data_IF_427163022827
#
_entry.id   IF_427163022827
#
_cell.length_a   1.000
_cell.length_b   1.000
_cell.length_c   1.000
_cell.angle_alpha   90.00
_cell.angle_beta   90.00
_cell.angle_gamma   90.00
#
_symmetry.space_group_name_H-M   'P 1'
#
loop_
_entity.id
_entity.type
_entity.pdbx_description
1 polymer ?
#
# COMPACT_ATOMS: atom_id res chain seq x y z
N UNK A 1 25.68 24.74 -6.41
CA UNK A 1 26.12 23.50 -5.86
C UNK A 1 27.37 23.46 -6.75
N UNK A 2 27.66 23.77 -8.35
CA UNK A 2 28.47 23.37 -9.15
C UNK A 2 29.82 24.08 -8.18
N UNK A 3 29.93 25.18 -8.15
CA UNK A 3 30.95 26.25 -7.40
C UNK A 3 31.52 25.91 -5.83
N UNK A 4 30.47 25.50 -5.48
CA UNK A 4 31.21 25.01 -3.91
C UNK A 4 31.61 23.44 -3.72
N UNK A 5 31.11 22.28 -4.89
CA UNK A 5 31.83 21.26 -5.36
C UNK A 5 33.65 21.53 -5.76
N UNK A 6 33.70 22.42 -6.88
CA UNK A 6 34.88 22.90 -7.22
C UNK A 6 35.65 22.76 -6.57
N UNK A 7 35.08 24.18 -5.70
CA UNK A 7 36.21 24.59 -4.18
C UNK A 7 36.55 23.45 -3.22
N UNK A 8 35.84 22.70 -3.25
CA UNK A 8 36.01 21.45 -2.41
C UNK A 8 37.23 20.42 -3.04
N UNK A 9 36.66 20.53 -4.37
CA UNK A 9 37.71 19.54 -4.93
C UNK A 9 38.76 19.99 -4.94
N UNK A 10 39.12 21.35 -5.21
CA UNK A 10 40.40 22.03 -5.03
C UNK A 10 41.46 22.34 -3.83
N UNK A 11 40.26 22.25 -2.57
CA UNK A 11 40.84 22.10 -1.31
C UNK A 11 41.37 20.61 -0.68
N UNK A 12 40.61 19.58 -1.49
CA UNK A 12 41.07 18.12 -0.84
C UNK A 12 42.15 17.77 -2.02
N UNK A 13 42.85 18.22 -2.88
CA UNK A 13 44.33 18.36 -3.96
C UNK A 13 45.31 18.70 -2.97
N UNK A 14 44.60 20.37 -1.98
CA UNK A 14 45.70 21.15 -1.57
C UNK A 14 46.09 20.40 0.01
N UNK A 15 45.11 19.43 0.54
CA UNK A 15 45.04 18.69 1.90
C UNK A 15 43.95 17.62 2.21
N UNK A 16 44.89 16.97 3.02
CA UNK A 16 44.10 15.88 3.39
C UNK A 16 43.39 15.92 4.74
N UNK A 17 42.98 16.95 5.09
CA UNK A 17 41.59 17.60 5.99
C UNK A 17 41.01 16.56 5.80
N UNK A 18 40.36 15.69 7.06
CA UNK A 18 39.25 14.40 7.11
C UNK A 18 37.16 15.43 6.47
N UNK A 19 37.62 16.89 7.38
CA UNK A 19 36.48 17.78 7.09
C UNK A 19 36.38 18.30 5.40
N UNK A 20 37.32 18.61 5.07
CA UNK A 20 37.17 18.99 3.33
C UNK A 20 37.08 17.36 2.58
N UNK A 21 37.42 15.81 2.49
CA UNK A 21 36.61 14.87 2.17
C UNK A 21 35.20 14.77 2.73
N UNK A 22 35.09 15.03 4.07
CA UNK A 22 33.63 14.42 4.37
C UNK A 22 32.76 15.42 3.45
N UNK A 23 32.90 16.94 4.05
CA UNK A 23 32.14 17.84 2.85
C UNK A 23 32.13 17.55 1.36
N UNK A 24 32.90 17.14 0.56
CA UNK A 24 32.92 16.44 -0.51
C UNK A 24 32.00 15.21 -0.63
N UNK A 25 32.43 14.44 0.26
CA UNK A 25 31.65 13.45 0.36
C UNK A 25 30.19 13.09 0.62
N UNK A 26 29.52 14.18 1.19
CA UNK A 26 28.21 14.48 0.72
C UNK A 26 27.84 15.26 -0.08
N UNK A 27 28.69 16.56 -0.17
CA UNK A 27 28.15 17.17 -1.81
C UNK A 27 27.81 16.19 -2.64
N UNK A 28 29.12 15.15 -3.18
CA UNK A 28 28.39 13.79 -3.97
C UNK A 28 27.26 13.32 -3.75
N UNK A 29 27.23 12.80 -2.66
CA UNK A 29 25.84 12.10 -1.99
C UNK A 29 24.48 13.12 -2.49
N UNK A 30 24.48 14.13 -2.10
CA UNK A 30 23.29 15.46 -2.33
C UNK A 30 23.23 15.51 -3.78
N UNK A 31 24.09 15.05 -4.90
CA UNK A 31 24.67 15.41 -6.28
C UNK A 31 24.08 13.95 -6.59
N UNK A 32 23.27 12.96 -5.85
CA UNK A 32 23.39 11.17 -6.64
C UNK A 32 24.29 10.87 -6.74
N UNK A 33 25.62 11.53 -6.99
CA UNK A 33 26.43 10.53 -7.04
C UNK A 33 27.92 9.42 -5.74
N UNK A 34 26.68 8.73 -6.05
CA UNK A 34 26.93 8.17 -5.12
C UNK A 34 28.22 6.76 -4.92
N UNK A 35 28.22 6.48 -5.88
CA UNK A 35 29.84 5.40 -5.89
C UNK A 35 31.03 6.62 -5.87
N UNK A 36 30.92 7.81 -5.97
CA UNK A 36 31.72 9.03 -5.75
C UNK A 36 31.68 9.65 -4.23
N UNK A 37 30.65 9.35 -3.87
CA UNK A 37 30.67 9.68 -2.32
C UNK A 37 31.22 8.33 -1.47
N UNK A 38 30.82 7.49 -1.85
CA UNK A 38 30.86 5.72 -1.16
C UNK A 38 33.02 6.39 -1.55
N UNK A 39 33.78 6.61 -2.65
CA UNK A 39 35.32 6.48 -2.45
C UNK A 39 35.28 7.75 -1.35
N UNK A 40 34.79 8.56 -1.35
CA UNK A 40 35.42 9.25 -0.36
C UNK A 40 35.37 9.48 0.79
N UNK A 41 33.54 8.98 1.01
CA UNK A 41 33.67 8.34 2.94
C UNK A 41 34.33 7.35 3.33
N UNK A 42 35.19 6.03 2.29
CA UNK A 42 36.23 5.08 2.57
C UNK A 42 37.35 5.78 3.12
N UNK A 43 37.55 6.78 2.41
CA UNK A 43 39.24 7.27 3.15
C UNK A 43 39.28 8.02 4.14
N UNK A 44 37.74 8.00 4.85
CA UNK A 44 37.90 8.78 5.87
C UNK A 44 38.09 7.59 7.05
N UNK A 45 38.68 7.81 8.54
CA UNK A 45 38.83 7.18 9.85
C UNK A 45 36.72 7.15 10.57
N UNK A 46 36.15 6.40 10.33
CA UNK A 46 34.95 6.21 11.14
C UNK A 46 34.92 6.98 12.91
N UNK A 47 35.95 6.66 13.28
CA UNK A 47 36.39 6.81 15.18
C UNK A 47 36.58 8.18 15.22
N UNK A 48 37.35 8.66 14.00
CA UNK A 48 37.90 10.31 14.11
C UNK A 48 36.36 11.13 13.37
N UNK A 49 35.93 10.58 12.33
CA UNK A 49 34.96 11.31 11.96
C UNK A 49 33.24 11.56 13.16
N UNK A 50 33.20 10.02 13.22
CA UNK A 50 32.44 10.38 14.61
C UNK A 50 32.69 11.27 15.54
N UNK A 51 33.74 11.11 16.05
CA UNK A 51 33.54 11.80 17.57
C UNK A 51 33.86 13.28 16.60
N UNK A 52 34.34 13.88 15.78
CA UNK A 52 34.06 15.18 15.06
C UNK A 52 32.93 15.73 15.00
N UNK A 53 32.06 14.46 14.47
CA UNK A 53 30.95 15.54 14.00
C UNK A 53 29.71 14.66 13.92
N UNK A 54 29.76 13.36 14.91
CA UNK A 54 28.78 12.54 15.38
C UNK A 54 28.31 11.71 14.05
N UNK A 55 28.69 11.84 13.17
CA UNK A 55 28.62 10.34 11.24
C UNK A 55 29.32 9.79 11.76
N UNK A 56 28.80 8.94 11.03
CA UNK A 56 29.32 7.50 10.94
C UNK A 56 29.52 7.43 9.61
N UNK A 57 30.72 7.18 9.25
CA UNK A 57 31.21 6.42 7.65
C UNK A 57 30.47 5.15 7.17
N UNK A 58 30.18 4.79 8.12
CA UNK A 58 29.12 2.83 7.52
C UNK A 58 28.19 3.45 7.50
N UNK A 59 27.30 4.32 8.32
CA UNK A 59 25.91 4.94 8.14
C UNK A 59 25.63 5.22 6.73
N UNK A 60 26.82 6.33 6.31
CA UNK A 60 26.49 7.02 5.07
C UNK A 60 27.19 6.36 3.63
N UNK A 61 27.79 5.49 3.72
CA UNK A 61 28.13 4.15 2.69
C UNK A 61 26.95 3.33 3.01
N UNK A 62 26.45 3.30 3.97
CA UNK A 62 25.01 2.32 3.35
C UNK A 62 24.31 2.73 2.97
N UNK A 63 23.53 3.70 3.22
CA UNK A 63 22.55 4.58 2.41
C UNK A 63 23.28 5.07 0.97
N UNK A 64 24.88 5.08 0.48
CA UNK A 64 24.88 5.23 -0.78
C UNK A 64 24.80 4.13 -1.51
N UNK A 65 24.62 3.20 -1.23
CA UNK A 65 25.01 1.61 -1.50
C UNK A 65 23.18 1.30 -1.43
N UNK A 66 22.42 1.74 -0.40
CA UNK A 66 20.82 1.21 -0.62
C UNK A 66 20.64 2.36 -1.71
N UNK A 67 20.60 3.57 -2.19
CA UNK A 67 20.65 4.49 -3.42
C UNK A 67 21.00 3.86 -4.69
N UNK A 68 21.92 3.26 -4.61
CA UNK A 68 22.63 2.22 -5.95
C UNK A 68 21.69 1.27 -6.08
N UNK A 69 20.56 1.05 -5.03
CA UNK A 69 20.19 -0.64 -5.30
C UNK A 69 21.10 -2.23 -4.84
N UNK A 70 22.24 -1.37 -4.48
CA UNK A 70 22.80 -2.73 -4.30
C UNK A 70 22.44 -3.25 -2.17
N UNK A 71 21.45 -3.73 -2.19
CA UNK A 71 20.96 -3.45 -0.90
C UNK A 71 21.93 -4.91 -0.08
N UNK A 72 22.44 -5.92 -0.37
CA UNK A 72 23.66 -6.57 0.68
C UNK A 72 24.17 -5.40 1.43
N UNK A 73 25.22 -5.02 0.41
CA UNK A 73 26.25 -4.25 0.48
C UNK A 73 25.77 -3.07 1.74
N UNK A 74 24.72 -2.90 1.54
CA UNK A 74 23.72 -1.50 1.94
C UNK A 74 23.71 -2.03 3.56
N UNK A 75 23.12 -2.96 3.69
CA UNK A 75 22.85 -4.09 5.06
C UNK A 75 24.47 -4.04 5.48
N UNK A 76 25.34 -4.83 5.06
CA UNK A 76 26.27 -4.87 5.93
C UNK A 76 27.04 -3.13 6.27
N UNK A 77 27.19 -2.67 5.76
CA UNK A 77 26.97 -1.32 6.19
C UNK A 77 26.51 -1.01 7.33
N UNK A 78 25.34 -0.62 7.48
CA UNK A 78 24.20 -0.43 7.94
C UNK A 78 24.13 -0.93 9.84
N UNK A 79 23.96 -2.54 9.39
CA UNK A 79 24.34 -3.58 10.46
C UNK A 79 25.69 -3.23 11.28
N UNK A 80 27.05 -2.92 10.37
CA UNK A 80 28.02 -2.72 11.31
C UNK A 80 28.39 -1.24 11.74
N UNK A 81 27.39 -0.49 11.01
CA UNK A 81 27.34 1.22 12.45
C UNK A 81 26.46 1.06 13.57
N UNK A 82 25.71 -0.32 13.53
CA UNK A 82 24.69 -0.24 14.58
C UNK A 82 25.35 -0.45 15.78
N UNK A 83 26.45 -1.72 15.31
CA UNK A 83 27.01 -2.22 16.03
C UNK A 83 28.22 -1.35 16.76
N UNK A 84 28.94 -0.14 15.85
CA UNK A 84 29.58 0.38 16.70
C UNK A 84 28.87 1.74 17.63
N UNK A 85 27.60 1.79 17.14
CA UNK A 85 27.21 3.25 17.86
C UNK A 85 25.18 2.75 17.26
N UNK A 86 24.86 2.39 18.78
CA UNK A 86 23.25 2.00 18.02
C UNK A 86 22.74 3.58 18.17
N UNK A 87 21.88 3.53 16.58
CA UNK A 87 21.49 4.92 16.23
C UNK A 87 19.60 4.74 15.36
N UNK A 88 18.96 5.04 16.07
CA UNK A 88 17.44 4.95 16.14
C UNK A 88 17.26 5.03 14.27
N UNK A 89 17.68 6.54 14.00
CA UNK A 89 17.75 6.41 12.81
C UNK A 89 18.10 5.53 11.37
N UNK A 90 19.27 5.11 11.94
CA UNK A 90 20.23 3.71 11.47
C UNK A 90 19.18 2.31 11.20
N UNK A 91 19.07 1.87 12.71
CA UNK A 91 18.55 0.94 13.09
C UNK A 91 16.85 1.08 11.89
N UNK A 92 16.08 2.46 11.69
CA UNK A 92 15.06 2.68 11.50
C UNK A 92 15.32 2.13 9.33
N UNK A 93 16.14 3.05 9.01
CA UNK A 93 16.99 2.68 7.65
C UNK A 93 17.17 1.18 7.23
N UNK A 94 17.39 1.03 8.57
CA UNK A 94 18.08 -0.70 8.13
C UNK A 94 16.68 -1.49 8.18
N UNK A 95 16.12 -1.42 9.47
CA UNK A 95 14.47 -2.13 8.89
C UNK A 95 13.93 -1.77 7.88
N UNK A 96 13.65 -0.81 7.35
CA UNK A 96 12.69 -0.50 6.25
C UNK A 96 13.48 -1.26 5.29
N UNK A 97 14.93 -1.12 4.90
CA UNK A 97 15.49 -2.32 3.82
C UNK A 97 15.41 -3.53 4.10
N UNK A 98 15.55 -3.61 5.25
CA UNK A 98 15.26 -5.43 5.59
C UNK A 98 13.39 -5.92 4.96
N UNK A 99 13.06 -4.83 5.33
CA UNK A 99 10.83 -5.05 5.07
C UNK A 99 11.15 -5.14 3.25
N UNK A 100 12.22 -4.53 2.36
CA UNK A 100 11.82 -3.88 1.13
C UNK A 100 12.38 -5.09 0.73
N UNK A 101 13.12 -5.99 1.56
CA UNK A 101 13.60 -7.33 0.82
C UNK A 101 13.16 -8.49 1.01
N UNK A 102 11.89 -8.52 1.66
CA UNK A 102 11.24 -9.38 2.72
C UNK A 102 11.50 -10.51 3.92
N UNK A 103 12.67 -9.32 4.06
CA UNK A 103 13.39 -10.57 5.87
C UNK A 103 12.61 -9.72 6.95
N UNK A 104 11.17 -9.77 7.19
CA UNK A 104 10.49 -9.19 7.94
C UNK A 104 11.01 -9.06 9.48
N UNK A 105 11.37 -11.02 9.48
CA UNK A 105 11.75 -11.18 10.71
C UNK A 105 12.86 -10.46 11.47
N UNK A 106 13.54 -10.17 10.62
CA UNK A 106 14.85 -9.19 11.22
C UNK A 106 14.44 -7.72 10.74
N UNK A 107 13.66 -7.02 10.00
CA UNK A 107 12.73 -6.12 9.95
C UNK A 107 12.41 -5.88 11.40
N UNK A 108 10.91 -6.83 11.79
CA UNK A 108 10.29 -6.71 13.16
C UNK A 108 11.75 -6.88 14.44
N UNK A 109 12.54 -6.77 14.20
CA UNK A 109 13.77 -7.24 15.31
C UNK A 109 14.16 -5.66 15.70
N UNK A 110 14.49 -4.96 14.49
CA UNK A 110 14.81 -3.20 14.67
C UNK A 110 13.67 -2.62 14.99
N UNK A 111 12.61 -2.43 14.49
CA UNK A 111 11.83 -1.82 14.62
C UNK A 111 11.21 -1.77 16.30
N UNK A 112 11.37 -3.17 16.71
CA UNK A 112 10.95 -2.85 18.02
C UNK A 112 11.87 -2.47 18.81
N UNK A 113 13.12 -2.77 18.76
CA UNK A 113 14.26 -1.74 19.34
C UNK A 113 13.66 -0.03 19.41
N UNK A 114 13.18 0.75 18.35
CA UNK A 114 13.23 1.51 17.95
C UNK A 114 12.01 2.05 19.11
N UNK A 115 11.39 1.00 18.66
CA UNK A 115 9.61 1.07 19.36
C UNK A 115 10.12 1.66 21.56
N UNK A 116 11.26 0.49 21.79
CA UNK A 116 11.13 0.39 23.13
C UNK A 116 11.90 2.05 23.60
N UNK A 117 12.32 2.71 22.14
CA UNK A 117 13.17 4.39 22.86
C UNK A 117 12.34 5.59 22.06
N UNK A 118 10.87 5.40 22.05
CA UNK A 118 10.34 6.33 21.55
C UNK A 118 10.09 7.38 20.56
N UNK A 119 11.14 6.75 19.93
CA UNK A 119 11.55 6.99 18.23
C UNK A 119 10.26 8.13 17.62
N UNK A 120 10.58 9.19 16.92
CA UNK A 120 8.95 9.41 16.27
C UNK A 120 9.56 9.67 14.74
N UNK A 121 9.79 8.42 14.06
CA UNK A 121 9.95 9.16 12.46
C UNK A 121 8.62 8.75 11.76
N UNK A 122 8.68 9.90 10.70
CA UNK A 122 7.79 9.38 9.27
C UNK A 122 7.14 8.37 8.76
N UNK A 123 6.62 7.59 9.06
CA UNK A 123 5.88 6.36 8.74
C UNK A 123 6.08 5.27 9.43
N UNK A 124 6.89 5.35 10.40
CA UNK A 124 7.00 4.21 11.38
C UNK A 124 6.32 3.43 11.99
N UNK A 125 4.96 3.82 11.65
CA UNK A 125 4.00 2.82 12.87
C UNK A 125 3.08 2.19 11.52
N UNK A 126 3.18 2.82 10.05
CA UNK A 126 2.99 2.02 9.27
C UNK A 126 4.01 1.14 8.60
N UNK A 127 5.09 1.05 8.17
CA UNK A 127 5.82 0.43 7.85
C UNK A 127 5.82 -0.94 8.66
N UNK A 128 6.35 -0.36 9.53
CA UNK A 128 6.07 -1.73 11.19
C UNK A 128 4.63 -2.39 11.06
N UNK A 129 4.14 -1.86 10.77
CA UNK A 129 2.51 -2.52 10.91
C UNK A 129 2.32 -3.56 9.24
N UNK A 130 2.86 -2.90 8.70
CA UNK A 130 2.77 -4.05 7.25
C UNK A 130 3.85 -4.93 7.54
N UNK A 131 5.05 -4.76 8.06
CA UNK A 131 5.90 -5.55 8.26
C UNK A 131 5.59 -7.21 9.54
N UNK A 132 5.01 -6.29 10.35
CA UNK A 132 3.85 -7.14 11.54
C UNK A 132 3.06 -8.25 10.20
N UNK A 133 2.60 -7.85 9.98
CA UNK A 133 1.46 -8.24 8.76
C UNK A 133 1.54 -8.97 7.86
N UNK A 134 3.40 -9.41 7.50
CA UNK A 134 3.59 -10.28 6.31
C UNK A 134 3.93 -11.19 7.26
N UNK A 135 3.99 -10.80 8.20
CA UNK A 135 5.05 -11.90 9.28
C UNK A 135 3.44 -12.95 9.67
N UNK A 136 2.45 -12.52 9.23
CA UNK A 136 0.91 -13.33 10.05
C UNK A 136 1.14 -12.63 11.52
N UNK A 137 1.56 -11.56 11.85
CA UNK A 137 1.21 -10.72 12.82
C UNK A 137 -0.13 -9.91 13.11
N UNK A 138 -1.15 -10.49 12.62
CA UNK A 138 -2.56 -9.85 12.31
C UNK A 138 -2.81 -8.36 13.77
N UNK A 139 -2.60 -8.89 14.62
CA UNK A 139 -3.37 -8.36 15.94
C UNK A 139 -2.31 -7.72 16.78
N UNK A 140 -0.77 -7.57 15.83
CA UNK A 140 0.26 -6.73 16.55
C UNK A 140 0.37 -5.21 15.50
N UNK A 141 0.03 -6.08 14.35
CA UNK A 141 -0.18 -4.83 13.09
C UNK A 141 -1.48 -3.97 13.30
N UNK A 142 -2.33 -4.56 13.39
CA UNK A 142 -3.44 -3.85 14.01
C UNK A 142 -3.22 -2.37 15.21
N UNK A 143 -2.12 -3.44 16.34
CA UNK A 143 -1.91 -2.61 17.49
C UNK A 143 -1.17 -1.01 16.84
N UNK A 144 -0.49 -1.72 15.95
CA UNK A 144 0.84 -0.63 15.42
C UNK A 144 0.00 0.32 14.94
N UNK A 145 -0.65 0.30 13.44
CA UNK A 145 -1.61 0.90 12.91
C UNK A 145 -2.56 2.24 14.01
N UNK A 146 -2.97 1.47 14.57
CA UNK A 146 -4.03 2.16 15.80
C UNK A 146 -3.41 3.22 16.65
N UNK A 147 -1.70 2.95 16.96
CA UNK A 147 -0.95 3.65 17.35
C UNK A 147 -0.50 4.80 16.43
N UNK A 148 -0.48 4.44 14.96
CA UNK A 148 -0.65 5.74 13.95
C UNK A 148 -1.65 6.52 13.70
N UNK A 149 -2.37 5.80 13.71
CA UNK A 149 -3.94 6.68 13.87
C UNK A 149 -4.01 7.67 15.30
N UNK A 150 -3.49 7.23 16.33
CA UNK A 150 -3.80 8.29 17.56
C UNK A 150 -2.54 9.02 17.36
N UNK A 151 -1.81 8.81 16.57
CA UNK A 151 -0.78 10.10 16.27
C UNK A 151 -1.28 11.22 15.25
N UNK A 152 -1.91 10.87 14.33
CA UNK A 152 -2.21 11.10 12.89
C UNK A 152 -4.06 10.68 12.56
N UNK A 153 -4.67 10.89 12.96
CA UNK A 153 -6.35 10.63 12.96
C UNK A 153 -6.64 10.95 11.44
N UNK A 154 -5.83 11.57 10.68
CA UNK A 154 -5.97 12.40 9.23
C UNK A 154 -5.25 11.01 7.99
N UNK A 155 -4.85 10.04 8.62
CA UNK A 155 -3.71 9.09 7.51
C UNK A 155 -4.66 7.97 6.86
N UNK A 156 -4.89 8.31 6.29
CA UNK A 156 -5.74 7.65 5.12
C UNK A 156 -5.38 6.50 4.72
N UNK A 157 -3.92 6.16 4.48
CA UNK A 157 -3.28 4.65 4.60
C UNK A 157 -3.24 3.88 5.41
N UNK A 158 -3.29 4.44 7.29
CA UNK A 158 -3.22 3.62 8.35
C UNK A 158 -4.71 3.68 8.42
N UNK A 159 -5.70 4.20 8.12
CA UNK A 159 -7.15 4.20 8.34
C UNK A 159 -7.22 2.85 7.54
N UNK A 160 -7.03 2.56 6.06
CA UNK A 160 -7.23 1.82 4.85
C UNK A 160 -6.70 0.36 5.45
N UNK A 161 -5.47 0.54 5.92
CA UNK A 161 -4.76 -1.06 6.69
C UNK A 161 -5.50 -1.20 7.93
N UNK A 162 -5.64 -0.23 9.03
CA UNK A 162 -6.42 -0.74 10.15
C UNK A 162 -7.71 -1.71 9.92
N UNK A 163 -8.43 -0.45 8.64
CA UNK A 163 -9.48 -1.06 8.23
C UNK A 163 -9.39 -2.65 7.54
N UNK A 164 -8.33 -2.99 6.76
CA UNK A 164 -8.46 -4.45 6.25
C UNK A 164 -7.54 -5.32 7.44
N UNK A 165 -6.75 -4.79 8.15
CA UNK A 165 -6.66 -6.21 9.57
C UNK A 165 -7.87 -6.34 10.10
N UNK A 166 -8.10 -5.07 10.92
CA UNK A 166 -9.65 -5.98 11.18
C UNK A 166 -11.00 -6.28 10.28
N UNK A 167 -11.16 -6.44 8.99
CA UNK A 167 -11.85 -7.34 8.37
C UNK A 167 -10.81 -8.77 8.42
N UNK A 168 -9.86 -8.76 8.10
CA UNK A 168 -8.77 -10.31 8.59
C UNK A 168 -9.34 -10.80 9.69
N UNK A 169 -9.58 -9.94 10.43
CA UNK A 169 -9.31 -10.54 12.34
C UNK A 169 -10.78 -10.69 12.59
N UNK A 170 -11.95 -10.34 11.53
CA UNK A 170 -13.32 -10.87 11.34
C UNK A 170 -13.91 -9.46 12.35
N UNK A 171 -13.33 -8.58 12.72
CA UNK A 171 -14.34 -7.26 13.34
C UNK A 171 -14.69 -6.42 12.41
N UNK A 172 -15.44 -7.01 11.39
CA UNK A 172 -16.42 -6.11 10.05
C UNK A 172 -16.70 -4.61 10.79
N UNK A 173 -17.06 -4.62 12.27
CA UNK A 173 -18.15 -3.35 12.65
C UNK A 173 -16.70 -2.11 12.60
N UNK A 174 -15.31 -2.39 13.29
CA UNK A 174 -14.33 -2.17 13.16
C UNK A 174 -13.45 -1.74 11.81
N UNK A 175 -13.80 -2.33 10.91
CA UNK A 175 -13.48 -1.89 9.24
C UNK A 175 -13.98 -1.33 9.06
N UNK A 176 -15.40 -1.14 8.93
CA UNK A 176 -16.75 -0.47 8.48
C UNK A 176 -16.09 0.99 9.13
N UNK A 177 -15.45 1.13 10.66
CA UNK A 177 -15.64 2.25 10.98
C UNK A 177 -14.35 3.03 10.83
N UNK A 178 -12.96 2.34 10.37
CA UNK A 178 -11.66 2.77 9.78
C UNK A 178 -12.29 3.32 8.41
N UNK A 179 -13.07 2.62 7.51
CA UNK A 179 -13.65 2.93 5.80
C UNK A 179 -14.33 4.49 6.31
N UNK A 180 -14.95 4.68 6.95
CA UNK A 180 -15.93 5.92 7.16
C UNK A 180 -15.14 6.89 7.63
N UNK A 181 -14.39 6.86 8.83
CA UNK A 181 -13.45 7.74 8.69
C UNK A 181 -12.30 8.16 7.83
N UNK A 182 -12.02 7.47 7.17
CA UNK A 182 -10.97 7.59 5.89
C UNK A 182 -11.87 8.25 4.48
N UNK A 183 -13.28 7.72 3.99
CA UNK A 183 -13.98 8.11 3.07
C UNK A 183 -13.85 9.82 3.02
N UNK A 184 -14.07 10.89 3.60
CA UNK A 184 -14.18 12.01 3.86
C UNK A 184 -12.58 12.74 3.45
N UNK A 185 -11.71 11.79 3.92
CA UNK A 185 -10.06 12.52 3.92
C UNK A 185 -9.49 12.38 2.40
N UNK A 186 -10.08 10.99 1.71
CA UNK A 186 -9.61 10.70 0.72
C UNK A 186 -9.50 11.52 -0.99
N UNK A 187 -8.82 12.02 -1.59
CA UNK A 187 -9.06 12.64 -2.98
C UNK A 187 -9.60 11.81 -4.16
N UNK A 188 -9.02 10.17 -3.79
CA UNK A 188 -9.46 9.06 -4.70
C UNK A 188 -11.00 8.49 -3.70
N UNK A 189 -12.00 8.28 -3.60
CA UNK A 189 -12.83 7.70 -2.94
C UNK A 189 -13.09 6.04 -3.25
N UNK A 190 -12.47 5.68 -4.40
CA UNK A 190 -13.28 4.63 -5.33
C UNK A 190 -12.68 3.38 -4.62
N UNK A 191 -11.64 2.99 -3.74
CA UNK A 191 -10.93 1.93 -3.75
C UNK A 191 -12.19 1.84 -2.04
N UNK A 192 -12.30 2.64 -0.83
CA UNK A 192 -13.02 2.57 0.38
C UNK A 192 -14.23 2.26 -0.08
N UNK A 193 -15.19 2.91 -1.28
CA UNK A 193 -15.98 2.74 -1.72
C UNK A 193 -16.86 1.26 -2.00
N UNK A 194 -15.51 0.84 -2.97
CA UNK A 194 -15.44 -0.87 -3.41
C UNK A 194 -15.59 -1.62 -1.94
N UNK A 195 -14.36 -1.62 -0.40
CA UNK A 195 -14.60 -2.30 0.30
C UNK A 195 -15.41 -2.03 0.94
N UNK A 196 -16.32 -0.93 1.56
CA UNK A 196 -17.61 -0.46 2.12
C UNK A 196 -19.00 -1.36 1.08
N UNK A 197 -18.63 -1.49 -0.24
CA UNK A 197 -19.69 -1.84 -1.20
C UNK A 197 -19.87 -3.64 -0.88
N UNK A 198 -18.57 -4.14 -0.93
CA UNK A 198 -18.37 -5.66 -0.07
C UNK A 198 -18.51 -6.16 0.64
N UNK A 199 -18.52 -5.30 1.72
CA UNK A 199 -18.66 -5.56 3.29
C UNK A 199 -20.11 -5.38 3.13
N UNK A 200 -21.25 -4.23 3.08
CA UNK A 200 -22.53 -4.66 3.32
C UNK A 200 -22.96 -5.49 2.30
N UNK A 201 -22.37 -6.10 1.23
CA UNK A 201 -23.02 -7.00 0.49
C UNK A 201 -22.64 -8.84 1.10
N UNK A 202 -21.48 -8.32 1.65
CA UNK A 202 -21.38 -9.95 2.68
C UNK A 202 -22.38 -9.79 3.90
N UNK A 203 -22.66 -8.41 4.35
CA UNK A 203 -23.77 -8.41 5.51
C UNK A 203 -25.09 -8.03 4.86
N UNK A 204 -25.43 -8.12 4.23
CA UNK A 204 -26.52 -8.66 3.72
C UNK A 204 -27.24 -6.79 3.58
N UNK A 205 -26.78 -5.60 3.87
CA UNK A 205 -27.46 -4.59 4.27
C UNK A 205 -27.63 -3.60 2.53
N UNK A 206 -28.15 -4.31 2.38
CA UNK A 206 -28.45 -3.85 1.24
C UNK A 206 -28.70 -2.31 1.23
N UNK A 207 -29.76 -1.73 2.27
CA UNK A 207 -30.08 -0.14 2.23
C UNK A 207 -28.58 0.65 2.65
N UNK A 208 -28.17 0.42 3.35
CA UNK A 208 -26.48 1.04 3.43
C UNK A 208 -25.81 0.77 2.10
N UNK A 209 -25.58 -0.23 1.20
CA UNK A 209 -24.92 -0.27 0.15
C UNK A 209 -25.68 0.98 -0.90
N UNK A 210 -26.93 0.57 -0.64
CA UNK A 210 -27.61 1.65 -1.95
C UNK A 210 -27.20 3.01 -1.91
N UNK A 211 -27.38 3.61 -0.35
CA UNK A 211 -26.41 4.32 0.02
C UNK A 211 -25.61 5.29 -0.82
N UNK A 212 -24.60 4.34 -1.08
CA UNK A 212 -22.91 4.43 -1.60
C UNK A 212 -23.24 5.07 -2.85
N UNK A 213 -24.30 5.02 -3.75
CA UNK A 213 -24.72 5.40 -4.99
C UNK A 213 -25.41 6.84 -5.12
N UNK A 214 -25.07 7.74 -3.89
CA UNK A 214 -24.83 9.11 -3.63
C UNK A 214 -23.56 9.55 -3.94
N UNK A 215 -22.40 8.80 -3.97
CA UNK A 215 -21.24 8.87 -4.28
C UNK A 215 -20.46 9.11 -5.94
N UNK A 216 -20.11 9.94 -6.39
CA UNK A 216 -19.16 9.13 -7.23
C UNK A 216 -18.57 7.94 -7.16
N UNK A 217 -18.82 6.92 -8.26
CA UNK A 217 -18.53 5.39 -8.17
C UNK A 217 -18.33 5.51 -9.82
N UNK A 218 -16.54 5.38 -9.92
CA UNK A 218 -16.31 5.11 -11.04
C UNK A 218 -15.78 3.19 -10.63
N UNK A 219 -15.52 2.63 -10.00
CA UNK A 219 -15.24 1.22 -9.62
C UNK A 219 -16.61 0.48 -9.88
N UNK A 220 -16.01 -0.39 -11.33
CA UNK A 220 -17.18 -1.34 -11.89
C UNK A 220 -17.67 -2.31 -10.75
N UNK A 221 -16.64 -2.79 -9.97
CA UNK A 221 -17.19 -4.05 -9.19
C UNK A 221 -17.94 -2.95 -7.74
N UNK A 222 -17.67 -1.83 -7.37
CA UNK A 222 -18.97 -1.21 -6.44
C UNK A 222 -20.23 -0.57 -7.37
N UNK A 223 -20.31 -0.67 -8.34
CA UNK A 223 -21.54 -0.17 -9.18
C UNK A 223 -21.94 -1.64 -8.92
N UNK A 224 -21.50 -2.50 -9.51
CA UNK A 224 -22.29 -3.66 -9.36
C UNK A 224 -22.54 -4.44 -7.98
N UNK A 225 -22.19 -4.16 -7.27
CA UNK A 225 -22.38 -4.45 -5.70
C UNK A 225 -23.63 -3.33 -5.68
N UNK A 226 -23.60 -2.47 -5.77
CA UNK A 226 -25.01 -1.16 -5.50
C UNK A 226 -26.05 -2.23 -6.25
N UNK A 227 -25.87 -2.26 -7.82
CA UNK A 227 -26.66 -3.38 -8.53
C UNK A 227 -27.14 -4.14 -7.84
N UNK A 228 -26.44 -4.85 -7.75
CA UNK A 228 -27.13 -6.33 -6.91
C UNK A 228 -28.28 -5.67 -5.30
N UNK A 229 -27.38 -4.76 -4.47
CA UNK A 229 -28.05 -4.41 -3.78
C UNK A 229 -29.61 -3.76 -3.80
N UNK A 230 -30.09 -3.37 -5.23
CA UNK A 230 -31.03 -2.49 -5.62
C UNK A 230 -32.17 -3.81 -6.10
N UNK A 231 -31.26 -4.97 -6.74
CA UNK A 231 -32.20 -6.16 -7.25
C UNK A 231 -32.85 -6.94 -5.69
N UNK A 232 -31.80 -6.41 -4.55
CA UNK A 232 -32.48 -7.12 -3.20
C UNK A 232 -33.52 -6.71 -2.59
N UNK A 233 -33.68 -5.00 -2.87
CA UNK A 233 -34.56 -4.37 -2.42
C UNK A 233 -35.82 -4.11 -3.11
N UNK A 234 -35.83 -5.14 -4.14
CA UNK A 234 -37.36 -5.41 -5.23
C UNK A 234 -36.79 -4.04 -6.40
N UNK A 235 -35.81 -3.14 -6.15
CA UNK A 235 -36.02 -1.85 -7.09
C UNK A 235 -35.35 -2.29 -8.42
N UNK A 236 -35.96 -2.92 -9.21
CA UNK A 236 -35.57 -3.62 -10.21
C UNK A 236 -34.91 -2.64 -11.49
N UNK A 237 -35.85 -1.11 -11.54
CA UNK A 237 -35.41 -0.45 -12.72
C UNK A 237 -34.09 0.15 -12.19
N UNK A 238 -33.76 0.87 -11.14
CA UNK A 238 -32.35 1.11 -10.40
C UNK A 238 -31.24 0.18 -10.84
N UNK A 239 -31.32 -1.09 -10.68
CA UNK A 239 -30.58 -2.20 -10.45
C UNK A 239 -30.34 -2.67 -12.58
N UNK A 240 -31.39 -2.34 -13.18
CA UNK A 240 -31.52 -2.33 -14.22
C UNK A 240 -30.26 -1.17 -15.21
N UNK A 241 -30.84 0.03 -14.99
CA UNK A 241 -30.11 0.96 -15.43
C UNK A 241 -28.38 0.69 -14.97
N UNK A 242 -27.73 0.34 -14.08
CA UNK A 242 -26.52 -0.08 -13.93
C UNK A 242 -25.99 -1.12 -13.84
N UNK A 243 -26.56 -2.30 -14.83
CA UNK A 243 -26.36 -3.64 -15.66
C UNK A 243 -26.01 -3.31 -17.17
N UNK A 244 -27.10 -2.04 -17.75
CA UNK A 244 -27.06 -1.55 -18.68
C UNK A 244 -25.72 -0.57 -19.11
N UNK A 245 -25.48 -0.21 -18.30
CA UNK A 245 -23.90 0.97 -17.84
C UNK A 245 -22.85 -0.04 -18.25
N UNK A 246 -22.84 -1.12 -17.05
CA UNK A 246 -21.86 -2.01 -16.81
C UNK A 246 -21.61 -3.30 -17.93
N UNK A 247 -22.52 -3.45 -18.82
CA UNK A 247 -22.51 -4.50 -20.19
C UNK A 247 -21.66 -4.56 -20.61
N UNK A 248 -20.69 -3.45 -20.92
CA UNK A 248 -19.40 -3.71 -21.70
C UNK A 248 -18.02 -4.07 -21.17
N UNK A 249 -18.22 -3.78 -19.76
CA UNK A 249 -17.09 -3.63 -18.90
C UNK A 249 -17.09 -5.20 -18.15
N UNK A 250 -17.78 -5.72 -18.32
CA UNK A 250 -18.44 -6.77 -17.60
C UNK A 250 -18.79 -8.13 -18.69
N UNK A 251 -18.41 -8.27 -20.04
CA UNK A 251 -19.27 -8.79 -21.04
C UNK A 251 -18.55 -9.92 -20.61
N UNK A 252 -17.16 -9.95 -20.27
CA UNK A 252 -16.78 -11.53 -20.13
C UNK A 252 -16.87 -12.21 -18.09
N UNK A 253 -17.46 -11.20 -18.16
CA UNK A 253 -17.61 -11.82 -16.31
C UNK A 253 -18.90 -13.18 -16.50
N UNK A 254 -18.40 -14.50 -16.04
CA UNK A 254 -19.37 -14.98 -16.28
C UNK A 254 -20.81 -14.94 -15.19
N UNK A 255 -20.47 -14.25 -14.01
CA UNK A 255 -21.34 -14.43 -13.03
C UNK A 255 -22.47 -13.27 -13.38
N UNK A 256 -21.64 -11.45 -13.84
CA UNK A 256 -22.56 -10.37 -14.21
C UNK A 256 -23.53 -11.04 -15.16
N UNK A 257 -22.87 -12.06 -16.59
CA UNK A 257 -23.25 -12.61 -17.73
C UNK A 257 -24.56 -13.17 -17.22
N UNK A 258 -24.54 -14.15 -16.53
CA UNK A 258 -25.94 -14.62 -15.94
C UNK A 258 -27.01 -13.71 -15.26
N UNK A 259 -26.21 -12.99 -14.06
CA UNK A 259 -27.71 -12.24 -13.62
C UNK A 259 -28.08 -11.02 -14.66
N UNK A 260 -27.44 -10.76 -15.15
CA UNK A 260 -27.94 -10.05 -16.55
C UNK A 260 -28.41 -10.76 -17.85
N UNK A 261 -28.55 -11.64 -17.89
CA UNK A 261 -29.89 -12.29 -18.69
C UNK A 261 -30.89 -12.63 -18.11
N UNK A 262 -31.03 -13.15 -17.15
CA UNK A 262 -32.28 -12.91 -15.87
C UNK A 262 -32.83 -11.45 -16.27
N UNK A 263 -32.36 -10.23 -15.51
CA UNK A 263 -32.76 -9.03 -15.57
C UNK A 263 -33.11 -8.26 -16.99
N UNK A 264 -32.65 -8.67 -18.00
CA UNK A 264 -32.97 -8.31 -19.85
C UNK A 264 -34.13 -9.28 -19.62
N UNK A 265 -34.46 -10.49 -19.36
CA UNK A 265 -35.52 -11.29 -19.73
C UNK A 265 -36.46 -10.67 -18.92
N UNK A 266 -36.54 -10.13 -17.76
CA UNK A 266 -37.34 -9.46 -17.06
C UNK A 266 -38.10 -7.95 -17.72
N UNK A 267 -37.37 -7.42 -17.90
CA UNK A 267 -37.56 -6.14 -18.88
C UNK A 267 -37.85 -6.20 -19.88
N UNK A 268 -38.05 -7.56 -20.28
CA UNK A 268 -38.58 -8.16 -21.85
C UNK A 268 -37.17 -7.97 -23.05
N UNK A 269 -36.36 -7.47 -22.76
CA UNK A 269 -35.17 -7.43 -23.85
C UNK A 269 -34.54 -8.69 -24.62
N UNK A 270 -35.54 -9.76 -25.26
CA UNK A 270 -35.66 -11.14 -25.07
C UNK A 270 -34.37 -11.43 -26.29
N UNK A 271 -34.15 -10.63 -27.22
CA UNK A 271 -32.73 -10.88 -28.02
C UNK A 271 -31.61 -10.76 -27.23
N UNK A 272 -31.57 -9.48 -26.43
CA UNK A 272 -30.63 -9.23 -25.79
C UNK A 272 -30.09 -10.30 -24.95
N UNK A 273 -31.50 -10.79 -23.95
CA UNK A 273 -31.45 -11.75 -22.43
C UNK A 273 -30.50 -13.09 -23.06
N UNK A 274 -31.31 -13.61 -24.82
CA UNK A 274 -30.65 -14.51 -25.04
C UNK A 274 -29.02 -15.04 -25.43
N UNK A 275 -29.08 -13.86 -26.32
CA UNK A 275 -27.69 -13.13 -26.54
C UNK A 275 -26.47 -13.63 -24.94
N UNK A 276 -26.92 -12.44 -24.75
CA UNK A 276 -26.37 -12.91 -23.22
C UNK A 276 -26.17 -14.21 -22.62
N UNK A 277 -27.30 -14.64 -23.16
CA UNK A 277 -27.29 -16.32 -22.03
C UNK A 277 -26.38 -17.46 -22.72
N UNK A 278 -25.88 -17.21 -23.91
CA UNK A 278 -25.26 -17.57 -25.27
C UNK A 278 -23.77 -17.38 -24.68
N UNK A 279 -23.61 -16.56 -24.47
CA UNK A 279 -22.31 -16.05 -24.14
C UNK A 279 -21.82 -16.47 -22.67
N UNK A 280 -22.43 -16.34 -22.06
CA UNK A 280 -22.32 -17.40 -20.74
C UNK A 280 -22.28 -18.82 -20.80
N UNK A 281 -23.39 -18.92 -21.46
CA UNK A 281 -22.92 -20.69 -21.87
C UNK A 281 -21.66 -21.08 -22.71
N UNK A 282 -21.57 -19.95 -23.87
CA UNK A 282 -19.75 -20.24 -23.94
C UNK A 282 -18.80 -20.21 -23.18
N UNK A 283 -18.49 -19.55 -21.70
CA UNK A 283 -17.97 -19.72 -20.85
C UNK A 283 -18.40 -20.80 -19.24
N UNK A 284 -19.39 -21.19 -19.21
CA UNK A 284 -20.14 -22.19 -17.99
C UNK A 284 -20.69 -22.86 -18.80
N UNK A 285 -20.37 -23.66 -19.57
CA UNK A 285 -21.10 -24.66 -20.78
C UNK A 285 -21.95 -25.90 -20.17
N UNK A 286 -21.69 -26.13 -18.80
CA UNK A 286 -22.58 -27.15 -18.23
C UNK A 286 -23.54 -26.87 -17.00
N UNK A 287 -23.76 -25.57 -17.05
CA UNK A 287 -24.50 -24.84 -16.41
C UNK A 287 -26.10 -25.14 -17.08
N UNK A 288 -27.17 -26.40 -16.53
CA UNK A 288 -28.46 -26.57 -17.15
C UNK A 288 -29.59 -25.75 -16.68
N UNK A 289 -29.20 -24.36 -15.26
CA UNK A 289 -30.61 -23.42 -15.69
C UNK A 289 -30.02 -22.56 -16.51
N UNK A 290 -28.83 -22.45 -16.86
CA UNK A 290 -29.11 -21.30 -18.16
C UNK A 290 -29.29 -22.40 -19.97
N UNK A 291 -29.29 -23.69 -20.27
CA UNK A 291 -29.49 -23.75 -21.07
C UNK A 291 -31.50 -23.99 -21.36
N UNK A 292 -31.53 -24.14 -20.01
CA UNK A 292 -33.08 -24.25 -19.79
C UNK A 292 -33.96 -22.74 -20.28
N UNK A 293 -32.80 -22.18 -19.39
CA UNK A 293 -33.01 -20.69 -19.74
C UNK A 293 -33.53 -20.19 -21.24
N UNK A 294 -32.83 -20.98 -22.09
CA UNK A 294 -32.43 -20.67 -23.74
C UNK A 294 -33.30 -21.86 -24.56
N UNK A 295 -33.80 -22.34 -23.79
CA UNK A 295 -35.14 -23.64 -24.26
C UNK A 295 -36.30 -22.93 -24.22
N UNK A 296 -36.72 -21.63 -23.37
CA UNK A 296 -37.88 -21.60 -23.39
C UNK A 296 -38.23 -19.94 -23.60
N UNK A 297 -37.00 -19.91 -24.65
CA UNK A 297 -37.02 -18.89 -26.07
C UNK A 297 -37.70 -19.46 -27.28
#
# INVERSE_FOLDING_TARGET
TDVARNKLLEASQLSDDSLIIFGLAEMEFELGNFEQAIHYYAKLDNRDLLAMTGVSTYERIGKAYASLGKFEAAREFLEKAIEIEYDDTVAFELATLLYDQEEYQKANFYFKQIETMSADFEGYEYIYALSLHAEHKTEEALRMAQQGISKNAFDVQLLLLASQLSYELHDTQSAESYLKQALPLAEDQDEIILRLSTLYLEEERYEDLVALADYEVDSVLARWNIAKAYQALDDEEEAFKIYQDLAKDLSENPEFLHDYAYILREFGYRDQARATAEKYLALVPDDVNMQTFLEDY
#
